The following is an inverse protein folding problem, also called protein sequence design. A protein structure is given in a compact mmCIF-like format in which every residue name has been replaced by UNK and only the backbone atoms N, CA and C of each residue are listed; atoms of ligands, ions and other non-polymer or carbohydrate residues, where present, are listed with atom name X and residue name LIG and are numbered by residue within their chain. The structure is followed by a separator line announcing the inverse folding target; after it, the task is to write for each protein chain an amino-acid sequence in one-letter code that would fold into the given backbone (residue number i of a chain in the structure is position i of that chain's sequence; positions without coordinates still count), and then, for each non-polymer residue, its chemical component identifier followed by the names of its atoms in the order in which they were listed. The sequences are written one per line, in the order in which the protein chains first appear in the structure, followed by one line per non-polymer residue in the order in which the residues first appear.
data_IF_306645464240
#
_entry.id   IF_306645464240
#
_cell.length_a   1.000
_cell.length_b   1.000
_cell.length_c   1.000
_cell.angle_alpha   90.00
_cell.angle_beta   90.00
_cell.angle_gamma   90.00
#
_symmetry.space_group_name_H-M   'P 1'
#
loop_
_entity.id
_entity.type
_entity.pdbx_description
1 polymer ?
#
# COMPACT_ATOMS: atom_id res chain seq x y z
N UNK A 1 23.01 26.38 11.19
CA UNK A 1 22.38 25.22 11.56
C UNK A 1 20.97 25.18 11.09
N UNK A 2 20.46 23.66 11.05
CA UNK A 2 19.37 23.68 10.47
C UNK A 2 18.19 23.13 11.85
N UNK A 3 17.01 23.40 11.84
CA UNK A 3 16.02 22.68 12.79
C UNK A 3 14.97 22.11 11.73
N UNK A 4 14.27 21.03 12.33
CA UNK A 4 13.31 20.00 11.37
C UNK A 4 11.78 20.40 12.54
N UNK A 5 10.79 20.53 11.93
CA UNK A 5 9.86 21.03 12.31
C UNK A 5 8.84 19.52 11.96
N UNK A 6 8.05 19.05 12.57
CA UNK A 6 6.47 18.28 12.17
C UNK A 6 5.51 18.95 12.30
N UNK A 7 4.84 19.30 11.09
CA UNK A 7 4.14 20.29 11.91
C UNK A 7 4.50 21.53 12.23
N UNK A 8 3.96 22.00 13.74
CA UNK A 8 4.23 23.18 14.30
C UNK A 8 5.72 22.53 15.81
N UNK A 9 5.43 21.15 15.52
CA UNK A 9 6.17 20.02 16.50
C UNK A 9 7.74 20.06 16.29
N UNK A 10 8.87 20.95 17.41
CA UNK A 10 10.37 20.47 16.47
C UNK A 10 10.44 18.94 17.19
N UNK A 11 11.15 18.62 15.85
CA UNK A 11 11.49 17.12 15.86
C UNK A 11 12.73 16.67 17.14
N UNK A 12 12.25 15.65 17.53
CA UNK A 12 12.41 15.30 18.83
C UNK A 12 13.80 14.23 18.48
N UNK A 13 14.90 14.65 18.13
CA UNK A 13 16.28 13.69 17.68
C UNK A 13 16.59 12.72 18.98
N UNK A 14 16.51 12.53 20.41
CA UNK A 14 16.85 11.80 21.30
C UNK A 14 16.03 10.75 21.22
N UNK A 15 14.86 10.73 20.36
CA UNK A 15 13.95 9.41 20.48
C UNK A 15 14.60 8.06 19.89
N UNK A 16 15.82 8.55 19.59
CA UNK A 16 16.80 6.80 18.75
C UNK A 16 16.28 7.00 17.47
N UNK A 17 14.82 6.56 17.10
CA UNK A 17 14.25 6.45 15.76
C UNK A 17 14.54 7.83 14.86
N UNK A 18 14.65 8.88 15.10
CA UNK A 18 15.21 10.22 14.61
C UNK A 18 16.57 10.69 14.38
N UNK A 19 16.95 10.56 12.78
CA UNK A 19 18.69 10.93 12.74
C UNK A 19 18.16 12.60 12.10
N UNK A 20 18.77 13.41 12.54
CA UNK A 20 19.34 14.46 11.49
C UNK A 20 21.06 14.94 11.41
N UNK A 21 21.43 15.02 10.33
CA UNK A 21 22.69 15.20 9.81
C UNK A 21 22.48 16.55 9.12
N UNK A 22 23.48 17.68 9.40
CA UNK A 22 24.03 18.63 8.68
C UNK A 22 25.15 19.07 8.21
N UNK A 23 25.24 18.94 7.06
CA UNK A 23 26.49 18.94 6.34
C UNK A 23 27.22 20.39 5.84
N UNK A 24 28.04 20.66 6.43
CA UNK A 24 28.04 22.36 5.80
C UNK A 24 29.50 22.37 5.02
N UNK A 25 29.12 23.24 3.86
CA UNK A 25 30.07 23.40 2.69
C UNK A 25 29.87 24.60 2.09
N UNK A 26 30.54 24.35 0.89
CA UNK A 26 29.45 25.37 -0.32
C UNK A 26 28.13 25.63 -0.71
N UNK A 27 26.93 24.35 -0.04
CA UNK A 27 25.53 24.41 0.26
C UNK A 27 25.70 23.55 1.06
N UNK A 28 24.98 24.63 2.68
CA UNK A 28 24.62 23.39 3.62
C UNK A 28 23.31 22.60 3.38
N UNK A 29 23.31 21.28 3.44
CA UNK A 29 22.49 20.43 3.55
C UNK A 29 22.15 19.61 4.95
N UNK A 30 20.94 19.45 4.72
CA UNK A 30 20.31 19.13 6.22
C UNK A 30 19.14 17.62 5.48
N UNK A 31 19.73 16.89 6.42
CA UNK A 31 18.99 15.61 6.15
C UNK A 31 18.07 15.14 7.28
N UNK A 32 17.13 14.88 7.82
CA UNK A 32 16.22 14.44 8.79
C UNK A 32 15.84 12.94 7.69
N UNK A 33 16.07 11.95 8.83
CA UNK A 33 16.05 10.73 8.99
C UNK A 33 14.65 9.88 10.11
N UNK A 34 13.80 9.29 9.65
CA UNK A 34 13.04 8.38 10.32
C UNK A 34 13.21 7.33 9.86
N UNK A 35 13.36 6.23 11.37
CA UNK A 35 13.27 4.92 11.34
C UNK A 35 12.27 4.26 11.50
N UNK A 36 12.10 3.63 10.92
CA UNK A 36 10.84 2.37 11.07
C UNK A 36 8.83 3.47 11.60
N UNK A 37 9.04 4.00 10.17
CA UNK A 37 7.63 4.76 9.84
C UNK A 37 6.73 4.38 10.36
N UNK A 38 5.70 4.52 10.91
CA UNK A 38 4.61 4.64 11.27
C UNK A 38 3.50 5.84 10.91
N UNK A 39 1.99 5.52 10.63
CA UNK A 39 1.21 6.26 10.04
C UNK A 39 1.24 7.74 10.83
N UNK A 40 1.57 8.03 12.44
CA UNK A 40 1.91 9.17 12.78
C UNK A 40 3.07 9.84 12.23
N UNK A 41 4.13 9.74 11.95
CA UNK A 41 5.43 10.23 11.34
C UNK A 41 4.91 10.99 9.87
N UNK A 42 3.52 10.97 9.62
CA UNK A 42 2.91 11.72 8.38
C UNK A 42 2.47 13.10 9.32
N UNK A 43 2.99 13.81 7.91
CA UNK A 43 2.61 15.39 8.37
C UNK A 43 3.33 16.65 7.56
N UNK A 44 3.64 17.60 7.40
CA UNK A 44 4.61 18.69 6.92
C UNK A 44 5.57 18.68 7.55
N UNK A 45 6.56 18.38 7.21
CA UNK A 45 7.70 18.45 7.57
C UNK A 45 8.53 19.81 7.04
N UNK A 46 9.02 20.45 8.18
CA UNK A 46 9.39 21.88 7.52
C UNK A 46 10.91 22.15 8.19
N UNK A 47 12.03 22.68 7.37
CA UNK A 47 13.89 22.64 7.51
C UNK A 47 13.77 24.03 8.03
N UNK A 48 14.24 24.29 8.80
CA UNK A 48 14.37 25.98 9.45
C UNK A 48 15.85 26.17 9.31
N UNK A 49 16.46 27.12 8.67
CA UNK A 49 17.48 27.14 8.66
C UNK A 49 18.19 28.37 9.45
N UNK A 50 18.87 28.30 10.26
CA UNK A 50 19.59 29.82 10.92
C UNK A 50 19.97 30.86 10.47
N UNK A 51 19.71 30.59 8.78
CA UNK A 51 20.33 32.19 7.87
C UNK A 51 19.46 31.93 6.46
N UNK A 52 18.27 31.81 6.40
CA UNK A 52 17.53 31.68 5.16
C UNK A 52 16.09 31.89 5.94
N UNK A 53 15.32 31.37 4.30
CA UNK A 53 13.74 31.26 4.36
C UNK A 53 13.52 29.63 5.16
N UNK A 54 12.56 29.25 5.75
CA UNK A 54 12.05 27.69 5.62
C UNK A 54 11.61 27.68 4.69
N UNK A 55 11.51 26.12 4.43
CA UNK A 55 11.02 25.47 3.85
C UNK A 55 10.59 23.96 3.40
N UNK A 56 9.25 23.29 3.32
CA UNK A 56 8.61 22.71 3.52
C UNK A 56 8.38 21.24 2.97
N UNK A 57 8.09 20.33 2.96
CA UNK A 57 7.52 18.80 2.31
C UNK A 57 6.47 18.39 2.93
N UNK A 58 5.08 17.58 2.44
CA UNK A 58 4.03 16.73 2.87
C UNK A 58 4.62 15.06 3.00
N UNK A 59 4.89 15.00 3.88
CA UNK A 59 4.96 13.02 3.99
C UNK A 59 4.03 12.60 4.43
N UNK A 60 3.31 11.30 3.73
CA UNK A 60 2.28 10.75 4.00
C UNK A 60 3.15 8.78 3.81
N UNK A 61 2.69 8.57 5.24
CA UNK A 61 3.17 7.14 5.51
C UNK A 61 1.71 6.16 5.39
N UNK A 62 1.80 5.69 4.85
CA UNK A 62 0.46 4.43 4.18
C UNK A 62 1.23 3.57 4.66
N UNK A 63 0.14 2.25 5.22
CA UNK A 63 0.22 1.17 5.29
C UNK A 63 -0.28 0.35 4.25
N UNK A 64 0.81 -0.81 3.95
CA UNK A 64 0.43 -1.54 3.04
C UNK A 64 -0.57 -2.54 2.97
N UNK A 65 -1.67 -2.68 1.99
CA UNK A 65 -2.62 -2.96 2.30
C UNK A 65 -2.07 -5.02 2.15
N UNK A 66 -3.03 -6.06 2.72
CA UNK A 66 -2.37 -7.09 2.69
C UNK A 66 -2.85 -8.03 1.42
N UNK A 67 -1.67 -8.69 0.66
CA UNK A 67 -1.60 -9.14 -0.58
C UNK A 67 -3.19 -9.72 -0.64
N UNK A 68 -3.82 -8.73 -1.67
CA UNK A 68 -5.01 -9.41 -2.24
C UNK A 68 -4.92 -10.94 -2.67
N UNK A 69 -5.84 -11.69 -2.38
CA UNK A 69 -6.01 -12.64 -2.90
C UNK A 69 -6.18 -12.75 -4.73
N UNK A 70 -5.12 -13.22 -5.21
CA UNK A 70 -5.30 -13.49 -6.67
C UNK A 70 -5.99 -14.61 -6.55
N UNK A 71 -7.44 -14.33 -7.19
CA UNK A 71 -7.77 -15.40 -7.19
C UNK A 71 -7.58 -16.31 -8.74
N UNK A 72 -6.56 -17.24 -9.03
CA UNK A 72 -6.28 -18.09 -9.52
C UNK A 72 -7.76 -19.10 -10.22
N UNK A 73 -7.74 -18.59 -11.21
CA UNK A 73 -9.00 -18.85 -12.02
C UNK A 73 -9.31 -20.77 -12.08
N UNK A 74 -10.06 -21.11 -11.31
CA UNK A 74 -9.98 -22.53 -11.06
C UNK A 74 -10.71 -22.99 -12.52
N UNK A 75 -9.90 -23.40 -13.46
CA UNK A 75 -10.38 -23.86 -14.45
C UNK A 75 -10.75 -25.43 -14.45
N UNK A 76 -12.70 -25.22 -13.65
CA UNK A 76 -12.97 -26.32 -13.52
C UNK A 76 -13.83 -26.77 -15.28
N UNK A 77 -12.88 -27.84 -15.53
CA UNK A 77 -13.31 -29.15 -16.40
C UNK A 77 -14.80 -29.36 -16.74
N UNK A 78 -15.73 -28.33 -16.47
CA UNK A 78 -17.12 -28.83 -16.65
C UNK A 78 -17.96 -29.12 -18.19
N UNK A 79 -16.99 -29.89 -19.03
CA UNK A 79 -17.26 -29.88 -20.14
C UNK A 79 -17.60 -31.87 -20.72
N UNK A 80 -17.55 -32.79 -19.30
CA UNK A 80 -17.21 -33.66 -19.82
C UNK A 80 -19.06 -34.17 -18.86
N UNK A 81 -19.98 -33.62 -18.60
CA UNK A 81 -21.05 -34.26 -17.71
C UNK A 81 -22.47 -34.00 -18.88
N UNK A 82 -22.33 -33.57 -19.79
CA UNK A 82 -23.46 -32.99 -20.69
C UNK A 82 -23.64 -34.06 -21.81
N UNK A 83 -23.18 -35.11 -21.88
CA UNK A 83 -23.15 -36.36 -22.82
C UNK A 83 -23.80 -37.40 -22.33
N UNK A 84 -24.40 -37.99 -21.35
CA UNK A 84 -25.21 -39.00 -20.98
C UNK A 84 -26.39 -38.24 -20.49
N UNK A 85 -27.28 -38.21 -21.59
CA UNK A 85 -29.21 -38.04 -21.70
C UNK A 85 -28.85 -39.52 -21.14
N UNK A 86 -29.86 -40.04 -20.33
CA UNK A 86 -29.53 -41.71 -20.04
C UNK A 86 -30.79 -42.07 -21.25
N UNK A 87 -30.72 -42.89 -22.20
CA UNK A 87 -31.72 -43.66 -23.03
C UNK A 87 -32.97 -43.91 -22.15
N UNK A 88 -33.12 -43.66 -21.38
CA UNK A 88 -34.57 -43.68 -20.55
C UNK A 88 -35.24 -42.64 -20.57
N UNK A 89 -34.56 -41.56 -20.82
CA UNK A 89 -35.33 -40.10 -21.05
C UNK A 89 -35.65 -39.71 -22.68
N UNK A 90 -34.81 -40.54 -23.16
CA UNK A 90 -35.32 -41.11 -24.77
C UNK A 90 -36.82 -41.71 -25.27
N UNK A 91 -36.81 -42.88 -24.16
CA UNK A 91 -37.46 -43.90 -24.60
C UNK A 91 -38.54 -43.52 -23.89
N UNK A 92 -39.13 -42.49 -23.03
CA UNK A 92 -39.91 -42.19 -22.04
C UNK A 92 -40.64 -41.18 -23.09
N UNK A 93 -40.10 -40.08 -23.44
CA UNK A 93 -40.49 -39.51 -24.57
C UNK A 93 -40.91 -39.77 -25.81
N UNK A 94 -40.43 -41.16 -26.39
CA UNK A 94 -41.11 -40.92 -27.41
C UNK A 94 -42.75 -42.32 -27.00
N UNK A 95 -42.40 -42.57 -25.77
CA UNK A 95 -43.86 -43.42 -25.71
C UNK A 95 -45.18 -42.08 -25.48
N UNK A 96 -44.89 -41.18 -24.90
CA UNK A 96 -45.71 -40.34 -24.70
C UNK A 96 -46.12 -39.73 -25.76
N UNK A 97 -45.63 -39.50 -27.15
CA UNK A 97 -45.54 -39.19 -28.72
C UNK A 97 -46.19 -40.58 -29.06
N UNK A 98 -46.56 -41.57 -28.76
CA UNK A 98 -46.99 -42.49 -29.34
C UNK A 98 -48.71 -42.71 -28.62
N UNK A 99 -48.97 -42.37 -27.86
CA UNK A 99 -50.09 -42.49 -27.20
C UNK A 99 -51.02 -41.26 -27.52
#
# INVERSE_FOLDING_TARGET
MVLWYQDDRLVDRDSGRVSVVTNIGNVTTSTLKVAGAALHDSGNYSCWPSAGRPDSVIVHVIQGDPPAAMHHGNSATWVTTMLLVPAASLFTLLLILLT
#
